data_IF_861562862717
#
_entry.id   IF_861562862717
#
_cell.length_a   1.000
_cell.length_b   1.000
_cell.length_c   1.000
_cell.angle_alpha   90.00
_cell.angle_beta   90.00
_cell.angle_gamma   90.00
#
_symmetry.space_group_name_H-M   'P 1'
#
loop_
_entity.id
_entity.type
_entity.pdbx_description
1 polymer ?
#
# COMPACT_ATOMS: atom_id res chain seq x y z
N UNK A 1 0.41 20.23 2.37
CA UNK A 1 0.32 19.02 1.72
C UNK A 1 0.26 17.77 2.92
N UNK A 2 -0.71 17.00 2.58
CA UNK A 2 -0.85 15.58 3.45
C UNK A 2 0.50 14.65 3.25
N UNK A 3 0.80 14.30 4.98
CA UNK A 3 1.56 13.24 4.85
C UNK A 3 1.55 11.71 4.67
N UNK A 4 1.56 11.03 3.85
CA UNK A 4 1.53 9.86 4.04
C UNK A 4 1.60 8.87 5.16
N UNK A 5 2.55 8.94 6.13
CA UNK A 5 3.46 8.49 6.93
C UNK A 5 2.23 8.36 8.08
N UNK A 6 1.22 9.28 8.31
CA UNK A 6 0.23 9.93 9.19
C UNK A 6 -0.95 8.29 9.44
N UNK A 7 -1.44 8.00 8.05
CA UNK A 7 -1.93 6.92 8.10
C UNK A 7 -1.45 5.35 8.22
N UNK A 8 -0.68 5.29 8.23
CA UNK A 8 0.59 3.98 8.71
C UNK A 8 0.41 4.31 10.50
N UNK A 9 0.76 5.30 10.88
CA UNK A 9 0.34 5.70 12.31
C UNK A 9 -0.51 5.55 12.96
N UNK A 10 -1.48 5.75 12.45
CA UNK A 10 -3.26 6.12 12.73
C UNK A 10 -3.53 4.19 12.58
N UNK A 11 -2.93 3.48 11.55
CA UNK A 11 -3.13 2.26 11.11
C UNK A 11 -2.62 1.20 12.66
N UNK A 12 -1.63 1.57 12.87
CA UNK A 12 -0.71 1.04 14.33
C UNK A 12 -1.37 1.64 15.40
N UNK A 13 -1.30 2.73 15.80
CA UNK A 13 -2.72 3.09 17.17
C UNK A 13 -3.69 2.43 17.07
N UNK A 14 -4.62 2.24 16.15
CA UNK A 14 -5.81 1.60 16.04
C UNK A 14 -5.32 0.17 16.43
N UNK A 15 -4.64 -0.63 16.01
CA UNK A 15 -4.09 -2.00 16.15
C UNK A 15 -3.74 -1.99 17.71
N UNK A 16 -3.04 -1.09 18.49
CA UNK A 16 -2.54 -1.44 19.61
C UNK A 16 -3.64 -0.85 20.59
N UNK A 17 -4.77 -0.50 20.12
CA UNK A 17 -5.99 -0.38 20.97
C UNK A 17 -6.46 -1.74 21.77
N UNK A 18 -6.14 -2.72 21.66
CA UNK A 18 -6.46 -4.07 21.92
C UNK A 18 -7.95 -4.53 21.91
N UNK A 19 -8.75 -3.78 21.45
CA UNK A 19 -10.00 -4.20 20.89
C UNK A 19 -10.20 -4.61 19.05
N UNK A 20 -9.85 -5.86 18.98
CA UNK A 20 -9.87 -6.21 17.66
C UNK A 20 -11.75 -6.74 17.23
N UNK A 21 -11.90 -5.58 16.14
CA UNK A 21 -12.73 -6.42 15.56
C UNK A 21 -12.36 -6.15 14.13
N UNK A 22 -13.30 -6.76 12.90
CA UNK A 22 -13.23 -7.15 11.62
C UNK A 22 -13.53 -5.56 10.68
N UNK A 23 -14.40 -5.12 11.12
CA UNK A 23 -14.14 -3.62 10.57
C UNK A 23 -13.14 -3.27 11.16
N UNK A 24 -12.34 -2.85 11.97
CA UNK A 24 -11.39 -2.07 12.60
C UNK A 24 -9.82 -3.22 11.63
N UNK A 25 -10.13 -4.24 11.56
CA UNK A 25 -8.80 -5.18 10.63
C UNK A 25 -9.15 -4.19 9.51
N UNK A 26 -10.12 -4.49 9.01
CA UNK A 26 -10.46 -3.90 7.27
C UNK A 26 -10.08 -2.57 7.32
N UNK A 27 -10.35 -1.56 8.51
CA UNK A 27 -10.14 -0.34 8.05
C UNK A 27 -8.07 0.11 8.61
N UNK A 28 -7.69 -0.60 9.04
CA UNK A 28 -6.26 -0.92 9.51
C UNK A 28 -5.53 -1.14 7.72
N UNK A 29 -6.12 -2.18 7.40
CA UNK A 29 -5.34 -2.56 6.16
C UNK A 29 -5.68 -1.41 5.14
N UNK A 30 -7.14 -1.04 5.12
CA UNK A 30 -6.77 -0.09 3.69
C UNK A 30 -5.92 1.30 4.41
N UNK A 31 -6.00 1.81 5.81
CA UNK A 31 -4.85 2.99 6.17
C UNK A 31 -3.35 2.39 5.87
N UNK A 32 -3.05 1.38 6.07
CA UNK A 32 -1.31 0.76 5.74
C UNK A 32 -1.23 1.08 4.23
N UNK A 33 -2.22 0.33 3.88
CA UNK A 33 -1.88 0.40 1.98
C UNK A 33 -2.38 1.88 1.36
N UNK A 34 -2.84 2.63 1.56
CA UNK A 34 -2.51 3.88 1.24
C UNK A 34 -1.27 4.84 1.70
N UNK A 35 -1.03 4.66 3.25
CA UNK A 35 0.20 5.37 3.69
C UNK A 35 1.39 4.76 2.49
N UNK A 36 1.39 3.40 1.94
CA UNK A 36 1.74 2.97 0.89
C UNK A 36 2.14 3.63 -0.20
N UNK A 37 0.96 3.61 -0.67
CA UNK A 37 0.91 3.83 -2.11
C UNK A 37 0.89 5.18 -2.07
N UNK A 38 0.71 5.95 -1.12
CA UNK A 38 1.04 7.35 -1.79
C UNK A 38 2.51 7.71 -1.70
N UNK A 39 2.78 7.61 -0.47
CA UNK A 39 4.33 7.31 -0.69
C UNK A 39 5.27 6.95 -1.83
N UNK A 40 4.86 5.29 -2.15
CA UNK A 40 5.40 5.40 -3.59
C UNK A 40 5.04 5.81 -5.02
N UNK A 41 3.36 6.46 -5.25
CA UNK A 41 3.38 7.19 -6.16
C UNK A 41 4.00 8.78 -5.84
N UNK A 42 4.61 9.34 -5.18
CA UNK A 42 5.26 10.12 -4.95
C UNK A 42 6.54 9.92 -5.29
N UNK A 43 7.74 9.54 -4.77
CA UNK A 43 8.62 8.95 -5.67
C UNK A 43 8.90 8.22 -7.18
N UNK A 44 7.38 8.00 -7.56
CA UNK A 44 7.14 8.03 -9.20
C UNK A 44 7.37 8.82 -10.13
N UNK A 45 6.19 10.05 -9.11
CA UNK A 45 6.55 11.28 -9.76
C UNK A 45 7.50 11.91 -9.94
N UNK A 46 8.17 11.98 -8.75
CA UNK A 46 8.98 12.94 -8.48
C UNK A 46 10.88 12.53 -8.95
N UNK A 47 11.32 11.03 -8.76
CA UNK A 47 12.05 10.31 -9.28
C UNK A 47 12.00 9.87 -10.64
N UNK A 48 11.38 9.10 -11.07
CA UNK A 48 11.12 8.50 -12.22
C UNK A 48 10.59 9.32 -13.48
N UNK A 49 10.05 10.34 -13.04
CA UNK A 49 8.81 11.08 -13.48
C UNK A 49 9.56 10.84 -15.18
N UNK A 50 10.47 10.33 -15.88
CA UNK A 50 10.61 10.38 -17.45
C UNK A 50 10.08 8.67 -17.99
N UNK A 51 10.50 7.73 -16.46
CA UNK A 51 9.24 6.47 -16.72
C UNK A 51 7.92 6.88 -16.34
N UNK A 52 7.94 7.26 -15.44
CA UNK A 52 5.82 7.86 -15.31
C UNK A 52 5.20 8.38 -16.45
N UNK A 53 5.90 8.97 -16.97
CA UNK A 53 5.27 9.76 -18.05
C UNK A 53 5.33 8.86 -19.37
N UNK A 54 5.97 7.67 -19.50
CA UNK A 54 5.86 6.82 -20.67
C UNK A 54 4.93 5.74 -20.49
N UNK A 55 4.33 5.13 -18.64
CA UNK A 55 4.05 4.74 -18.45
C UNK A 55 2.26 4.46 -18.43
N UNK A 56 1.58 4.58 -19.45
CA UNK A 56 0.34 4.90 -20.20
C UNK A 56 -0.64 4.18 -18.74
N UNK A 57 -2.20 4.70 -18.50
CA UNK A 57 -2.68 4.14 -17.41
C UNK A 57 -3.53 2.87 -18.00
N UNK A 58 -3.45 1.67 -17.37
CA UNK A 58 -3.97 0.50 -18.20
C UNK A 58 -5.35 0.38 -16.89
N UNK A 59 -6.28 0.84 -16.96
CA UNK A 59 -8.07 1.00 -16.05
C UNK A 59 -8.40 -0.23 -16.04
N UNK A 60 -8.13 -1.33 -17.43
CA UNK A 60 -8.08 -2.85 -17.03
C UNK A 60 -6.99 -3.42 -16.43
N UNK A 61 -6.27 -3.03 -15.90
CA UNK A 61 -4.83 -3.47 -14.65
C UNK A 61 -5.17 -2.95 -13.40
N UNK A 62 -6.01 -2.40 -12.81
CA UNK A 62 -5.98 -1.29 -11.88
C UNK A 62 -5.71 -0.37 -11.58
N UNK A 63 -5.64 0.60 -13.43
CA UNK A 63 -5.40 2.03 -13.32
C UNK A 63 -4.36 2.35 -12.63
N UNK A 64 -4.57 4.03 -11.42
CA UNK A 64 -2.89 4.29 -11.35
C UNK A 64 -2.31 3.89 -10.56
N UNK A 65 -3.23 2.31 -9.54
CA UNK A 65 -2.36 1.85 -8.75
C UNK A 65 -1.49 0.44 -9.55
N UNK A 66 -1.69 0.60 -11.12
CA UNK A 66 -1.26 -0.17 -11.79
C UNK A 66 0.43 0.46 -12.26
N UNK A 67 -0.06 2.21 -12.79
CA UNK A 67 0.88 2.59 -13.23
C UNK A 67 2.24 3.03 -12.25
N UNK A 68 1.83 3.03 -10.78
CA UNK A 68 2.86 2.60 -9.87
C UNK A 68 3.56 1.75 -9.47
N UNK A 69 3.28 0.63 -9.65
CA UNK A 69 3.51 -0.45 -9.55
C UNK A 69 4.78 -0.85 -11.09
N UNK A 70 4.38 -0.54 -11.93
CA UNK A 70 5.17 -0.33 -13.52
C UNK A 70 6.10 0.17 -13.15
N UNK A 71 5.84 1.77 -12.78
CA UNK A 71 7.03 2.63 -12.80
C UNK A 71 8.10 2.33 -12.23
N UNK A 72 7.70 1.26 -10.70
CA UNK A 72 8.83 1.24 -9.77
C UNK A 72 9.37 0.14 -10.43
N UNK A 73 8.70 -0.85 -10.89
CA UNK A 73 9.42 -2.07 -11.24
C UNK A 73 10.62 -1.63 -12.50
N UNK A 74 9.98 -0.35 -13.76
CA UNK A 74 11.14 -0.15 -14.65
C UNK A 74 12.12 0.62 -14.38
N UNK A 75 11.88 1.06 -13.05
CA UNK A 75 12.58 2.00 -12.26
C UNK A 75 14.32 1.26 -11.55
N UNK A 76 13.66 -0.46 -12.00
CA UNK A 76 15.12 -1.31 -10.81
C UNK A 76 14.13 -1.72 -9.63
N UNK A 77 13.08 -1.28 -8.84
CA UNK A 77 12.62 -1.50 -7.79
C UNK A 77 11.44 -2.76 -7.91
N UNK A 78 11.79 -3.81 -8.47
CA UNK A 78 10.81 -5.31 -8.37
C UNK A 78 10.30 -5.77 -7.37
N UNK A 79 10.99 -5.49 -6.37
CA UNK A 79 10.58 -5.87 -4.33
C UNK A 79 10.15 -4.66 -4.36
N UNK A 80 9.52 -3.52 -4.19
CA UNK A 80 8.95 -3.03 -3.85
C UNK A 80 7.71 -2.62 -4.81
N UNK A 81 7.66 -3.13 -6.36
CA UNK A 81 6.52 -2.77 -6.77
C UNK A 81 5.59 -4.59 -6.27
N UNK A 82 6.29 -5.09 -5.99
CA UNK A 82 5.62 -6.78 -5.74
C UNK A 82 5.24 -6.51 -4.40
N UNK A 83 5.35 -5.87 -3.13
CA UNK A 83 4.98 -5.57 -2.27
C UNK A 83 3.99 -4.74 -2.48
N UNK A 84 3.95 -3.36 -2.93
CA UNK A 84 2.68 -2.85 -2.89
C UNK A 84 1.57 -3.50 -3.48
N UNK A 85 1.89 -4.27 -5.08
CA UNK A 85 0.82 -5.24 -4.78
C UNK A 85 0.06 -6.67 -3.94
N UNK A 86 1.03 -7.11 -3.09
CA UNK A 86 0.68 -7.36 -1.90
C UNK A 86 -0.19 -6.63 -1.09
N UNK A 87 0.27 -5.71 -0.30
CA UNK A 87 -0.94 -4.81 -0.34
C UNK A 87 -2.16 -4.15 -0.64
N UNK A 88 -1.94 -3.87 -2.12
CA UNK A 88 -3.14 -3.55 -2.65
C UNK A 88 -4.29 -4.81 -2.92
N UNK A 89 -3.59 -5.86 -3.25
CA UNK A 89 -4.65 -7.42 -2.89
C UNK A 89 -5.02 -7.71 -1.72
N UNK A 90 -4.67 -7.55 -0.39
CA UNK A 90 -4.87 -7.77 0.90
C UNK A 90 -5.76 -6.20 1.46
N UNK A 91 -5.84 -5.12 0.67
CA UNK A 91 -6.77 -3.95 0.61
C UNK A 91 -8.00 -4.56 -0.47
N UNK A 92 -7.85 -4.97 -1.25
CA UNK A 92 -9.22 -5.41 -1.91
C UNK A 92 -9.90 -6.14 -1.55
N UNK A 93 -9.01 -7.88 -0.83
CA UNK A 93 -9.52 -8.20 -0.07
C UNK A 93 -10.62 -7.60 0.63
N UNK A 94 -9.89 -7.06 1.72
CA UNK A 94 -10.46 -6.28 2.98
C UNK A 94 -12.02 -5.20 2.70
N UNK A 95 -11.78 -4.31 1.63
CA UNK A 95 -12.31 -3.68 0.88
C UNK A 95 -14.08 -3.98 0.12
N UNK A 96 -13.48 -5.09 -0.07
CA UNK A 96 -14.48 -5.77 -1.28
C UNK A 96 -14.74 -7.17 -0.99
N UNK A 97 -14.48 -7.88 -0.41
CA UNK A 97 -14.39 -9.42 -0.51
C UNK A 97 -14.90 -9.41 1.31
N UNK A 98 -16.44 -9.03 1.24
CA UNK A 98 -17.09 -9.61 2.80
C UNK A 98 -17.61 -10.79 2.83
N UNK A 99 -17.52 -11.62 2.29
CA UNK A 99 -17.35 -13.24 3.22
C UNK A 99 -15.92 -13.73 3.49
N UNK A 100 -15.02 -13.02 2.97
CA UNK A 100 -13.70 -13.61 3.41
C UNK A 100 -13.22 -12.90 5.10
N UNK A 101 -13.74 -13.60 6.37
CA UNK A 101 -13.48 -13.02 7.50
C UNK A 101 -11.51 -12.37 7.46
N UNK A 102 -11.45 -11.19 8.28
CA UNK A 102 -10.45 -10.98 8.22
C UNK A 102 -9.56 -11.36 9.63
N UNK A 103 -8.36 -11.86 10.14
CA UNK A 103 -8.19 -12.20 11.65
C UNK A 103 -7.18 -10.86 12.16
N UNK A 104 -6.67 -11.09 12.96
CA UNK A 104 -5.97 -10.11 13.42
C UNK A 104 -4.45 -10.25 13.29
N UNK A 105 -4.22 -11.47 13.11
CA UNK A 105 -2.52 -12.16 12.62
C UNK A 105 -2.52 -11.88 11.03
N UNK A 106 -3.55 -11.75 10.06
CA UNK A 106 -3.63 -11.02 8.94
C UNK A 106 -3.48 -9.71 8.72
N UNK A 107 -4.03 -8.91 10.01
CA UNK A 107 -3.45 -7.47 9.63
C UNK A 107 -2.22 -7.27 10.46
N UNK A 108 -1.82 -7.73 11.50
CA UNK A 108 -0.49 -7.81 12.01
C UNK A 108 0.75 -7.72 10.94
N UNK A 109 0.18 -8.93 10.35
CA UNK A 109 1.23 -9.76 8.87
C UNK A 109 1.16 -7.84 7.58
N UNK A 110 0.31 -7.70 7.41
CA UNK A 110 -0.05 -6.71 6.69
C UNK A 110 0.94 -4.95 7.47
N UNK A 111 0.41 -5.50 8.71
CA UNK A 111 1.68 -3.93 9.22
C UNK A 111 2.69 -4.17 9.20
N UNK A 112 3.50 -4.98 9.54
CA UNK A 112 4.42 -5.59 8.85
C UNK A 112 5.01 -5.43 7.61
N UNK A 113 4.39 -5.29 6.57
CA UNK A 113 4.96 -5.50 5.55
C UNK A 113 5.09 -4.06 4.99
N UNK A 114 3.44 -3.37 5.43
CA UNK A 114 3.96 -2.13 5.09
C UNK A 114 4.48 -0.90 5.55
N UNK A 115 5.40 -1.39 7.15
CA UNK A 115 6.62 -0.99 7.52
C UNK A 115 7.47 -1.31 6.85
N UNK A 116 7.46 -2.08 6.43
CA UNK A 116 9.01 -2.41 5.77
C UNK A 116 9.33 -2.17 4.16
N UNK A 117 7.80 -2.12 3.38
CA UNK A 117 7.69 -1.12 2.03
C UNK A 117 8.10 0.21 2.46
N UNK A 118 7.38 0.95 3.19
CA UNK A 118 7.71 2.45 3.83
C UNK A 118 9.49 2.52 4.21
N UNK A 119 9.94 1.84 4.77
CA UNK A 119 11.51 1.82 5.21
C UNK A 119 12.11 1.81 3.44
N UNK A 120 12.08 1.15 2.67
CA UNK A 120 12.59 0.73 1.31
C UNK A 120 12.34 1.87 0.34
N UNK A 121 11.07 2.38 0.30
CA UNK A 121 10.73 3.72 -0.63
C UNK A 121 11.33 4.65 -0.12
N UNK A 122 11.72 4.89 1.62
CA UNK A 122 12.81 6.18 1.83
C UNK A 122 13.96 5.73 1.48
N UNK A 123 14.56 4.63 1.11
CA UNK A 123 15.85 4.07 0.81
C UNK A 123 16.22 4.43 -0.45
N UNK A 124 15.32 4.26 -1.36
CA UNK A 124 15.32 4.52 -2.70
C UNK A 124 14.83 6.38 -3.48
#
# INVERSE_FOLDING_TARGET
MFDPQEFYKLAVLLFSSGQYTEALGRTIISRAYYASFLKAREKAVTKWKDIWESVKIEKCKGGSHWQVRETLKRAGHPNISGKLKALHSARISADYNLETAIDKDEVDDVLKLAKNLLELIKNV
#
